data_IF_321580347577
#
_entry.id   IF_321580347577
#
_cell.length_a   1.000
_cell.length_b   1.000
_cell.length_c   1.000
_cell.angle_alpha   90.00
_cell.angle_beta   90.00
_cell.angle_gamma   90.00
#
_symmetry.space_group_name_H-M   'P 1'
#
loop_
_entity.id
_entity.type
_entity.pdbx_description
1 polymer ?
#
# COMPACT_ATOMS: atom_id res chain seq x y z
N UNK A 1 22.40 -22.23 -4.15
CA UNK A 1 21.66 -22.72 -3.53
C UNK A 1 21.61 -22.21 -2.10
N UNK A 2 22.94 -22.46 -1.21
CA UNK A 2 22.81 -22.11 -0.09
C UNK A 2 23.17 -20.40 0.11
N UNK A 3 23.89 -19.60 -1.08
CA UNK A 3 23.89 -18.80 -1.25
C UNK A 3 22.44 -18.07 -1.38
N UNK A 4 21.63 -18.24 -2.11
CA UNK A 4 20.65 -18.04 -2.46
C UNK A 4 19.41 -17.85 -1.03
N UNK A 5 19.67 -18.79 -0.44
CA UNK A 5 18.51 -18.62 0.89
C UNK A 5 19.02 -17.98 1.80
N UNK A 6 20.49 -18.05 1.71
CA UNK A 6 20.86 -16.73 2.90
C UNK A 6 20.81 -14.89 2.17
N UNK A 7 20.27 -14.88 1.05
CA UNK A 7 19.80 -13.88 0.99
C UNK A 7 18.65 -13.19 1.05
N UNK A 8 17.72 -14.60 0.50
CA UNK A 8 16.19 -14.33 1.14
C UNK A 8 15.92 -14.20 2.00
N UNK A 9 16.23 -15.01 3.13
CA UNK A 9 16.58 -14.71 4.56
C UNK A 9 17.06 -13.30 5.06
N UNK A 10 17.35 -12.70 4.57
CA UNK A 10 18.21 -11.81 4.99
C UNK A 10 17.66 -10.72 4.41
N UNK A 11 16.86 -10.60 2.83
CA UNK A 11 15.52 -9.44 2.40
C UNK A 11 14.19 -9.80 3.72
N UNK A 12 14.02 -10.60 3.75
CA UNK A 12 13.08 -11.15 4.68
C UNK A 12 13.20 -10.37 6.13
N UNK A 13 14.22 -10.56 6.63
CA UNK A 13 14.45 -10.04 7.85
C UNK A 13 14.53 -8.59 7.83
N UNK A 14 15.37 -7.86 7.09
CA UNK A 14 15.62 -6.66 6.53
C UNK A 14 13.89 -6.23 6.46
N UNK A 15 13.06 -6.63 5.96
CA UNK A 15 11.74 -5.42 5.56
C UNK A 15 11.06 -5.83 6.85
N UNK A 16 11.08 -6.96 7.05
CA UNK A 16 10.43 -6.90 8.75
C UNK A 16 11.02 -5.84 9.61
N UNK A 17 12.23 -5.97 9.95
CA UNK A 17 12.85 -5.26 10.50
C UNK A 17 12.62 -3.38 9.88
N UNK A 18 12.68 -3.05 8.98
CA UNK A 18 12.18 -1.86 8.61
C UNK A 18 10.88 -1.52 8.77
N UNK A 19 9.99 -2.38 8.38
CA UNK A 19 8.51 -2.28 9.18
C UNK A 19 7.87 -1.99 10.11
N UNK A 20 8.58 -2.67 11.19
CA UNK A 20 9.05 -3.04 12.47
C UNK A 20 9.31 -1.19 13.18
N UNK A 21 10.43 -0.50 12.44
CA UNK A 21 10.51 0.63 12.65
C UNK A 21 10.11 1.90 12.58
N UNK A 22 9.36 1.36 11.02
CA UNK A 22 7.88 2.09 10.86
C UNK A 22 6.68 2.28 11.80
N UNK A 23 6.92 1.69 12.45
CA UNK A 23 5.60 0.87 13.31
C UNK A 23 5.75 1.65 14.66
N UNK A 24 6.90 0.97 15.26
CA UNK A 24 6.94 0.34 16.97
C UNK A 24 7.02 2.23 17.47
N UNK A 25 7.74 2.62 16.79
CA UNK A 25 7.99 3.86 17.08
C UNK A 25 7.46 5.05 17.37
N UNK A 26 6.03 5.30 16.65
CA UNK A 26 5.16 5.34 16.90
C UNK A 26 4.88 5.30 18.20
N UNK A 27 4.65 4.24 19.21
CA UNK A 27 4.81 3.61 20.36
C UNK A 27 5.29 5.15 21.34
N UNK A 28 5.97 5.94 20.64
CA UNK A 28 6.62 6.97 21.83
C UNK A 28 6.40 8.59 21.46
N UNK A 29 6.05 9.50 22.04
CA UNK A 29 6.07 10.79 21.78
C UNK A 29 7.43 11.73 20.94
N UNK A 30 8.57 10.85 20.64
CA UNK A 30 9.76 11.75 20.12
C UNK A 30 9.35 11.49 18.00
N UNK A 31 9.19 12.43 17.95
CA UNK A 31 9.22 12.87 16.44
C UNK A 31 10.51 12.36 15.87
N UNK A 32 11.78 13.55 16.70
CA UNK A 32 13.11 13.01 16.01
C UNK A 32 13.68 11.28 16.32
N UNK A 33 13.15 10.29 17.21
CA UNK A 33 13.50 9.14 17.48
C UNK A 33 12.81 8.54 16.44
N UNK A 34 11.72 8.47 16.23
CA UNK A 34 10.65 8.10 14.82
C UNK A 34 11.35 8.15 13.41
N UNK A 35 12.08 9.29 13.29
CA UNK A 35 12.65 9.58 12.30
C UNK A 35 13.68 8.95 11.80
N UNK A 36 14.41 8.32 13.09
CA UNK A 36 15.77 8.31 13.14
C UNK A 36 15.66 6.61 12.81
N UNK A 37 14.41 5.71 13.77
CA UNK A 37 14.29 4.62 13.46
C UNK A 37 13.94 4.27 12.09
N UNK A 38 13.20 5.12 11.33
CA UNK A 38 12.63 5.31 9.98
C UNK A 38 13.56 5.10 9.06
N UNK A 39 15.14 5.83 9.25
CA UNK A 39 16.40 6.45 8.37
C UNK A 39 16.98 4.69 8.85
N UNK A 40 17.10 4.64 9.72
CA UNK A 40 18.37 3.06 10.30
C UNK A 40 17.28 1.89 9.74
N UNK A 41 15.45 2.18 9.76
CA UNK A 41 15.81 0.90 8.91
C UNK A 41 15.21 0.37 7.63
N UNK A 42 15.19 2.30 6.87
CA UNK A 42 15.13 1.93 5.90
C UNK A 42 16.79 1.92 5.00
N UNK A 43 17.71 2.57 5.48
CA UNK A 43 19.58 2.09 5.73
C UNK A 43 19.57 0.54 5.68
N UNK A 44 19.32 -0.09 6.44
CA UNK A 44 19.44 -1.79 6.86
C UNK A 44 18.99 -2.39 6.13
N UNK A 45 17.75 -2.31 5.20
CA UNK A 45 16.85 -2.51 4.38
C UNK A 45 17.40 -2.70 3.24
N UNK A 46 18.26 -0.82 2.75
CA UNK A 46 18.97 -0.88 1.31
C UNK A 46 20.17 -1.35 0.89
N UNK A 47 20.79 -1.16 2.63
CA UNK A 47 21.80 -1.97 2.34
C UNK A 47 22.39 -3.30 2.30
N UNK A 48 20.67 -4.21 3.10
CA UNK A 48 20.71 -5.53 2.96
C UNK A 48 20.39 -5.86 1.44
N UNK A 49 19.29 -5.28 0.91
CA UNK A 49 19.23 -5.94 -0.11
C UNK A 49 20.40 -5.27 -1.43
N UNK A 50 20.89 -4.55 -0.99
CA UNK A 50 22.38 -3.93 -1.91
C UNK A 50 23.01 -5.10 -1.94
N UNK A 51 23.41 -5.34 -0.84
CA UNK A 51 24.77 -6.18 -0.69
C UNK A 51 24.28 -7.57 -1.23
N UNK A 52 23.08 -8.06 -1.04
CA UNK A 52 22.57 -9.50 -0.95
C UNK A 52 22.07 -9.96 -2.69
N UNK A 53 21.78 -8.40 -3.34
CA UNK A 53 21.15 -8.84 -5.18
C UNK A 53 22.01 -7.62 -5.73
N UNK A 54 22.98 -7.45 -5.85
CA UNK A 54 23.52 -5.88 -6.36
C UNK A 54 23.37 -6.68 -7.70
N UNK A 55 23.80 -7.78 -8.50
CA UNK A 55 23.63 -8.19 -9.47
C UNK A 55 22.14 -8.27 -9.88
N UNK A 56 21.00 -8.68 -9.51
CA UNK A 56 19.88 -8.84 -9.97
C UNK A 56 19.10 -7.68 -9.71
N UNK A 57 19.68 -6.10 -9.30
CA UNK A 57 19.01 -4.94 -9.42
C UNK A 57 18.92 -3.95 -10.48
N UNK A 58 19.78 -4.18 -11.43
CA UNK A 58 19.65 -4.02 -13.11
C UNK A 58 19.03 -4.54 -13.62
N UNK A 59 19.02 -6.20 -13.37
CA UNK A 59 18.32 -6.63 -14.46
C UNK A 59 16.67 -6.95 -13.80
N UNK A 60 16.31 -6.69 -12.44
CA UNK A 60 14.80 -5.93 -11.69
C UNK A 60 14.25 -4.89 -12.93
N UNK A 61 15.38 -3.82 -12.74
CA UNK A 61 14.92 -2.51 -13.03
C UNK A 61 14.76 -2.30 -14.73
N UNK A 62 15.01 -3.28 -15.43
CA UNK A 62 15.43 -3.91 -16.86
C UNK A 62 13.82 -4.75 -17.48
N UNK A 63 12.97 -4.96 -16.39
CA UNK A 63 11.84 -6.01 -16.08
C UNK A 63 10.77 -4.63 -15.85
N UNK A 64 11.09 -3.87 -15.08
CA UNK A 64 9.59 -2.97 -14.68
C UNK A 64 8.66 -2.57 -15.83
N UNK A 65 7.34 -2.80 -15.64
CA UNK A 65 6.62 -2.10 -16.59
C UNK A 65 6.62 -0.85 -17.26
N UNK A 66 6.15 -0.51 -18.45
CA UNK A 66 5.88 0.29 -19.37
C UNK A 66 5.29 1.71 -18.27
N UNK A 67 4.01 1.62 -17.26
CA UNK A 67 3.18 2.14 -16.73
C UNK A 67 3.95 2.47 -15.29
N UNK A 68 4.75 1.36 -14.87
CA UNK A 68 5.50 1.97 -13.30
C UNK A 68 7.02 2.95 -13.92
N UNK A 69 7.79 2.47 -15.00
CA UNK A 69 8.54 3.02 -15.09
C UNK A 69 7.93 4.79 -15.68
N UNK A 70 6.97 4.65 -16.24
CA UNK A 70 6.16 6.07 -16.43
C UNK A 70 6.09 6.74 -14.96
N UNK A 71 5.51 6.08 -13.78
CA UNK A 71 5.37 6.50 -12.86
C UNK A 71 6.50 7.04 -11.86
N UNK A 72 7.80 6.49 -12.17
CA UNK A 72 9.09 7.05 -11.52
C UNK A 72 9.49 7.72 -12.25
N UNK A 73 9.14 7.97 -13.35
CA UNK A 73 9.76 9.16 -14.17
C UNK A 73 9.46 10.56 -13.80
N UNK A 74 8.07 10.36 -13.74
CA UNK A 74 6.94 11.52 -13.46
C UNK A 74 7.56 12.24 -12.19
N UNK A 75 7.62 10.86 -11.33
CA UNK A 75 8.29 11.12 -9.72
C UNK A 75 9.58 12.06 -9.81
N UNK A 76 10.75 11.27 -10.68
CA UNK A 76 12.02 11.76 -10.81
C UNK A 76 11.86 13.02 -11.24
N UNK A 77 11.54 13.63 -12.44
CA UNK A 77 11.53 15.16 -13.06
C UNK A 77 10.80 16.04 -11.90
N UNK A 78 10.21 15.44 -10.75
CA UNK A 78 9.84 16.70 -9.92
C UNK A 78 10.84 17.41 -8.81
N UNK A 79 12.33 17.28 -8.98
CA UNK A 79 12.84 18.23 -8.36
C UNK A 79 13.11 19.78 -9.34
N UNK A 80 12.83 19.38 -10.56
CA UNK A 80 12.49 21.08 -11.38
C UNK A 80 11.51 21.78 -10.78
N UNK A 81 9.91 20.82 -9.83
CA UNK A 81 9.44 21.92 -9.69
C UNK A 81 9.14 22.00 -7.76
N UNK A 82 10.78 21.57 -7.44
CA UNK A 82 10.68 21.81 -6.15
C UNK A 82 11.80 22.75 -5.57
N UNK A 83 12.24 23.83 -6.44
CA UNK A 83 13.13 24.79 -6.69
C UNK A 83 12.68 26.19 -6.83
N UNK A 84 12.01 25.90 -4.77
CA UNK A 84 11.88 27.40 -4.48
C UNK A 84 11.18 27.34 -3.18
N UNK A 85 10.91 28.29 -2.45
CA UNK A 85 10.83 27.88 -0.90
C UNK A 85 12.50 27.88 0.09
N UNK A 86 11.86 27.67 0.94
CA UNK A 86 13.24 26.81 1.95
C UNK A 86 13.98 25.79 1.78
N UNK A 87 15.38 26.10 1.48
CA UNK A 87 16.49 25.36 1.29
C UNK A 87 16.20 23.79 2.18
N UNK A 88 15.94 24.19 3.24
CA UNK A 88 15.40 22.70 3.91
C UNK A 88 14.68 21.88 3.46
N UNK A 89 13.32 22.67 3.00
CA UNK A 89 12.42 21.64 2.18
C UNK A 89 13.07 21.41 0.80
N UNK A 90 13.90 22.05 -0.35
CA UNK A 90 13.90 22.20 -1.63
C UNK A 90 15.18 20.67 -0.95
N UNK A 91 16.04 20.69 0.00
CA UNK A 91 16.93 19.47 0.09
C UNK A 91 15.91 17.79 0.53
N UNK A 92 14.86 18.38 1.28
CA UNK A 92 13.90 17.13 1.71
C UNK A 92 13.73 16.64 0.81
N UNK A 93 12.55 17.34 -0.47
CA UNK A 93 12.01 17.55 -1.26
C UNK A 93 13.20 16.44 -2.66
N UNK A 94 14.27 16.80 -2.73
CA UNK A 94 15.39 16.40 -3.55
C UNK A 94 15.22 14.80 -3.06
N UNK A 95 15.76 14.64 -2.28
CA UNK A 95 16.18 13.54 -1.26
C UNK A 95 15.33 12.55 -1.36
N UNK A 96 13.67 12.57 -1.02
CA UNK A 96 12.73 12.16 -1.33
C UNK A 96 12.68 11.04 -2.88
N UNK A 97 12.73 12.78 -3.60
CA UNK A 97 12.30 12.18 -4.82
C UNK A 97 13.32 11.41 -5.42
N UNK A 98 14.87 11.49 -5.42
CA UNK A 98 16.04 10.49 -5.69
C UNK A 98 16.00 9.07 -4.70
N UNK A 99 15.29 8.83 -3.93
CA UNK A 99 14.73 7.43 -2.97
C UNK A 99 13.96 6.65 -3.04
N UNK A 100 12.92 7.42 -3.71
CA UNK A 100 11.91 7.08 -3.97
C UNK A 100 11.85 5.38 -5.03
N UNK A 101 12.60 6.21 -6.45
CA UNK A 101 12.87 5.11 -7.36
C UNK A 101 13.69 4.43 -7.10
N UNK A 102 14.64 4.03 -6.18
CA UNK A 102 15.31 3.24 -5.54
C UNK A 102 15.20 2.29 -4.62
N UNK A 103 13.62 2.87 -3.64
CA UNK A 103 12.78 2.22 -3.04
C UNK A 103 12.05 0.88 -3.44
N UNK A 104 11.43 1.61 -4.49
CA UNK A 104 10.27 0.75 -5.42
C UNK A 104 11.24 -0.45 -6.52
N UNK A 105 12.75 0.16 -6.48
CA UNK A 105 13.19 -1.16 -7.36
C UNK A 105 13.86 -1.66 -6.03
N UNK A 106 14.32 -1.62 -4.98
CA UNK A 106 14.46 -2.80 -3.88
C UNK A 106 13.43 -3.21 -2.94
N UNK A 107 12.46 -2.85 -3.23
CA UNK A 107 11.20 -3.25 -2.88
C UNK A 107 10.47 -4.41 -4.14
N UNK A 108 11.06 -4.68 -4.99
CA UNK A 108 10.78 -5.27 -6.73
C UNK A 108 11.65 -6.92 -6.33
N UNK A 109 12.16 -6.28 -5.88
CA UNK A 109 13.64 -7.42 -5.83
C UNK A 109 12.84 -8.87 -4.69
N UNK A 110 11.60 -8.25 -3.99
CA UNK A 110 11.11 -9.33 -2.92
C UNK A 110 10.16 -10.55 -4.10
N UNK A 111 9.54 -9.80 -5.23
CA UNK A 111 9.15 -10.16 -6.12
C UNK A 111 9.99 -10.95 -6.79
N UNK A 112 11.02 -11.18 -6.73
CA UNK A 112 11.72 -12.48 -7.45
C UNK A 112 12.12 -13.68 -6.96
N UNK A 113 11.94 -13.34 -5.55
CA UNK A 113 11.72 -14.54 -4.61
C UNK A 113 10.85 -15.77 -4.92
N UNK A 114 11.33 -17.27 -4.52
CA UNK A 114 10.46 -18.45 -5.04
C UNK A 114 9.37 -17.77 -3.83
N UNK A 115 7.91 -18.72 -4.85
CA UNK A 115 6.88 -17.82 -4.17
C UNK A 115 6.73 -18.31 -2.90
N UNK A 116 7.04 -19.77 -2.04
CA UNK A 116 7.19 -20.18 -0.77
C UNK A 116 7.87 -19.56 -0.33
N UNK A 117 8.86 -18.61 -0.32
CA UNK A 117 9.69 -17.96 0.29
C UNK A 117 9.34 -16.60 0.71
N UNK A 118 8.63 -16.01 -0.98
CA UNK A 118 7.85 -14.88 -0.63
C UNK A 118 6.53 -14.96 0.09
N UNK A 119 5.77 -16.12 0.12
CA UNK A 119 4.66 -16.37 0.95
C UNK A 119 4.82 -15.89 2.64
N UNK A 120 6.07 -17.33 2.64
CA UNK A 120 6.66 -16.97 4.29
C UNK A 120 7.19 -15.48 4.74
N UNK A 121 7.84 -14.94 3.94
CA UNK A 121 8.62 -13.36 4.03
C UNK A 121 6.94 -12.51 4.23
N UNK A 122 5.84 -12.44 3.68
CA UNK A 122 4.46 -11.60 3.85
C UNK A 122 3.82 -12.29 5.23
N UNK A 123 3.96 -13.73 5.32
CA UNK A 123 3.49 -13.91 6.79
C UNK A 123 4.09 -13.62 7.68
N UNK A 124 5.20 -13.69 7.96
CA UNK A 124 6.10 -12.85 8.98
C UNK A 124 5.63 -11.25 9.13
N UNK A 125 5.68 -11.02 7.92
CA UNK A 125 5.97 -9.45 7.78
C UNK A 125 4.51 -9.17 8.59
N UNK A 126 3.48 -9.64 8.27
CA UNK A 126 1.96 -9.26 8.86
C UNK A 126 1.92 -10.39 10.36
N UNK A 127 2.21 -11.23 10.77
CA UNK A 127 2.54 -11.44 12.41
C UNK A 127 3.16 -10.15 13.14
N UNK A 128 4.19 -9.75 12.49
CA UNK A 128 5.12 -8.81 13.04
C UNK A 128 4.07 -7.13 13.13
N UNK A 129 3.70 -7.12 11.72
CA UNK A 129 2.87 -5.82 12.09
C UNK A 129 1.46 -6.13 12.49
N UNK A 130 0.91 -7.50 12.96
CA UNK A 130 -0.36 -7.88 14.14
C UNK A 130 -0.04 -7.50 15.53
N UNK A 131 1.40 -8.30 16.09
CA UNK A 131 2.03 -7.75 17.15
C UNK A 131 1.75 -6.52 17.64
N UNK A 132 2.58 -5.60 16.46
CA UNK A 132 2.66 -4.20 16.63
C UNK A 132 1.20 -3.34 17.63
N UNK A 133 -0.14 -3.62 16.98
CA UNK A 133 -1.36 -3.46 17.24
C UNK A 133 -1.85 -4.19 19.04
N UNK A 134 -1.17 -5.01 18.78
CA UNK A 134 -1.85 -6.23 19.79
C UNK A 134 -0.76 -5.09 21.15
N UNK A 135 0.89 -5.07 20.65
CA UNK A 135 1.58 -4.34 21.54
C UNK A 135 1.08 -2.94 21.83
N UNK A 136 0.89 -1.84 20.94
CA UNK A 136 0.60 -0.65 21.29
C UNK A 136 -0.92 -0.93 22.67
N UNK A 137 -1.71 -1.40 22.41
CA UNK A 137 -2.98 -1.93 22.98
C UNK A 137 -2.43 -2.22 24.40
N UNK A 138 -1.37 -3.32 24.69
CA UNK A 138 -1.12 -3.90 25.84
C UNK A 138 0.01 -2.50 26.37
N UNK A 139 0.19 -1.62 25.84
CA UNK A 139 1.21 -0.73 26.82
C UNK A 139 0.28 0.59 26.75
N UNK A 140 -0.30 1.11 26.41
CA UNK A 140 -1.21 2.34 25.87
C UNK A 140 -2.25 2.28 26.74
N UNK A 141 -2.85 0.66 26.45
CA UNK A 141 -4.71 0.87 27.16
C UNK A 141 -5.32 0.88 26.01
N UNK A 142 -6.62 -0.09 26.34
CA UNK A 142 -7.98 0.52 25.61
C UNK A 142 -8.33 1.66 24.61
N UNK A 143 -8.58 1.63 23.42
CA UNK A 143 -9.15 2.79 22.87
C UNK A 143 -9.64 3.71 23.89
N UNK A 144 -9.50 5.21 23.71
CA UNK A 144 -10.35 6.29 24.45
C UNK A 144 -10.86 7.35 23.53
N UNK A 145 -12.29 6.59 22.88
CA UNK A 145 -12.61 7.52 21.97
C UNK A 145 -11.93 6.65 20.49
N UNK A 146 -10.89 7.20 19.63
CA UNK A 146 -10.56 6.56 18.48
C UNK A 146 -9.29 6.94 18.49
N UNK A 147 -8.67 7.19 20.16
CA UNK A 147 -7.28 6.94 20.15
C UNK A 147 -6.61 5.91 20.73
N UNK A 148 -5.62 4.79 20.28
CA UNK A 148 -5.47 3.90 21.54
C UNK A 148 -4.73 4.78 23.20
N UNK A 149 -5.27 4.25 24.16
CA UNK A 149 -4.55 5.38 25.07
C UNK A 149 -5.08 6.61 24.97
N UNK A 150 -5.45 7.39 24.38
CA UNK A 150 -5.51 8.88 24.61
C UNK A 150 -4.38 9.46 23.14
N UNK A 151 -3.37 8.77 23.02
CA UNK A 151 -2.36 9.19 22.57
C UNK A 151 -2.20 8.64 20.93
N UNK A 152 -2.29 7.99 20.52
CA UNK A 152 -1.81 7.33 19.34
C UNK A 152 -3.24 7.45 18.54
N UNK A 153 -3.03 8.17 17.16
CA UNK A 153 -3.67 8.47 16.35
C UNK A 153 -4.36 7.23 15.28
N UNK A 154 -6.19 7.37 15.09
CA UNK A 154 -6.29 5.91 14.60
C UNK A 154 -6.11 5.43 13.34
N UNK A 155 -5.40 6.62 12.42
CA UNK A 155 -4.65 6.24 11.17
C UNK A 155 -3.43 5.63 11.17
N UNK A 156 -3.16 6.10 12.02
CA UNK A 156 -1.56 5.63 12.64
C UNK A 156 -1.17 4.33 12.57
N UNK A 157 -2.25 4.42 13.77
CA UNK A 157 -2.51 3.01 14.17
C UNK A 157 -2.99 2.08 13.06
N UNK A 158 -3.58 2.32 12.31
CA UNK A 158 -4.43 0.92 11.66
C UNK A 158 -3.60 1.01 10.18
N UNK A 159 -2.67 1.85 9.61
CA UNK A 159 -2.05 1.76 8.42
C UNK A 159 -1.45 0.44 8.41
N UNK A 160 -0.46 0.13 9.77
CA UNK A 160 0.47 -1.30 10.02
C UNK A 160 -0.68 -2.33 9.75
N UNK A 161 -2.02 -2.07 10.14
CA UNK A 161 -3.00 -3.21 10.48
C UNK A 161 -3.50 -3.35 9.07
N UNK A 162 -3.92 -2.74 8.09
CA UNK A 162 -3.76 -2.84 7.21
C UNK A 162 -3.36 -3.52 6.18
N UNK A 163 -2.18 -2.93 6.50
CA UNK A 163 -0.90 -3.98 5.32
C UNK A 163 -0.48 -5.07 6.00
N UNK A 164 -0.83 -5.47 7.26
CA UNK A 164 -0.60 -6.89 7.72
C UNK A 164 -2.40 -7.97 7.24
N UNK A 165 -3.23 -7.36 7.07
CA UNK A 165 -4.12 -7.18 6.54
C UNK A 165 -4.24 -8.17 5.03
N UNK A 166 -3.74 -7.09 4.25
CA UNK A 166 -3.15 -7.74 2.87
C UNK A 166 -2.08 -8.26 2.81
N UNK A 167 -1.05 -8.75 3.79
CA UNK A 167 0.23 -9.29 3.06
C UNK A 167 -0.84 -11.17 3.78
N UNK A 168 -1.33 -11.08 4.94
CA UNK A 168 -1.80 -12.44 5.05
C UNK A 168 -2.46 -12.96 4.17
N UNK A 169 -3.03 -12.54 3.23
CA UNK A 169 -3.94 -13.08 2.04
C UNK A 169 -3.00 -13.70 0.65
N UNK A 170 -1.55 -13.65 1.02
CA UNK A 170 -1.05 -14.36 0.81
C UNK A 170 -0.69 -15.74 1.33
N UNK A 171 -0.66 -15.93 2.44
CA UNK A 171 -0.46 -16.93 2.72
C UNK A 171 -2.25 -17.73 3.24
N UNK A 172 -2.23 -19.17 2.60
CA UNK A 172 -3.41 -20.27 3.19
C UNK A 172 -3.77 -20.79 4.71
N UNK A 173 -4.60 -20.96 4.85
CA UNK A 173 -5.04 -21.96 6.12
C UNK A 173 -5.25 -20.73 7.49
N UNK A 174 -5.16 -21.54 8.46
CA UNK A 174 -5.24 -20.77 9.89
C UNK A 174 -4.40 -19.56 10.14
N UNK A 175 -3.34 -19.38 10.31
CA UNK A 175 -2.59 -18.34 10.31
C UNK A 175 -3.08 -17.10 9.63
N UNK A 176 -3.15 -17.18 8.17
CA UNK A 176 -3.43 -15.82 7.74
C UNK A 176 -4.76 -15.89 8.15
N UNK A 177 -5.97 -16.47 8.42
CA UNK A 177 -7.33 -16.32 8.59
C UNK A 177 -7.12 -15.26 9.91
N UNK A 178 -6.50 -16.04 11.06
CA UNK A 178 -6.20 -15.50 12.30
C UNK A 178 -5.47 -14.12 12.44
N UNK A 179 -4.46 -13.51 11.58
CA UNK A 179 -3.82 -12.52 11.03
C UNK A 179 -5.16 -11.79 10.65
N UNK A 180 -5.96 -11.77 9.86
CA UNK A 180 -7.00 -10.98 9.25
C UNK A 180 -8.13 -10.49 10.17
N UNK A 181 -8.30 -11.80 10.86
CA UNK A 181 -9.67 -11.52 12.10
C UNK A 181 -8.81 -10.43 13.41
N UNK A 182 -7.68 -10.90 13.73
CA UNK A 182 -6.92 -10.05 14.66
C UNK A 182 -7.11 -8.54 14.05
N UNK A 183 -6.34 -8.41 13.37
CA UNK A 183 -6.16 -7.17 12.58
C UNK A 183 -7.60 -5.88 12.21
N UNK A 184 -8.37 -6.69 11.80
CA UNK A 184 -9.94 -6.38 11.30
C UNK A 184 -10.42 -6.02 12.60
N UNK A 185 -10.87 -6.79 13.89
CA UNK A 185 -11.52 -6.28 14.87
C UNK A 185 -10.26 -5.55 15.76
N UNK A 186 -9.26 -5.45 15.57
CA UNK A 186 -7.93 -3.77 16.48
C UNK A 186 -8.41 -3.02 15.55
N UNK A 187 -8.66 -2.99 14.32
CA UNK A 187 -8.79 -1.31 13.33
C UNK A 187 -10.30 -1.24 14.02
N UNK A 188 -11.17 -2.35 13.90
CA UNK A 188 -12.66 -2.12 14.75
C UNK A 188 -12.67 -0.90 15.59
N UNK A 189 -11.84 -1.39 16.74
CA UNK A 189 -11.55 -1.06 17.74
C UNK A 189 -11.49 0.72 17.75
N UNK A 190 -10.47 0.80 16.59
CA UNK A 190 -10.61 2.65 16.81
C UNK A 190 -11.36 3.17 15.66
N UNK A 191 -12.20 2.89 15.32
CA UNK A 191 -13.01 2.81 14.25
C UNK A 191 -12.20 3.57 13.15
N UNK A 192 -11.22 3.27 12.61
CA UNK A 192 -10.43 3.83 11.38
C UNK A 192 -11.02 3.45 10.26
N UNK A 193 -12.11 4.38 9.10
CA UNK A 193 -12.92 4.07 8.63
C UNK A 193 -12.40 3.45 7.41
N UNK A 194 -10.72 4.07 6.73
CA UNK A 194 -10.19 4.02 5.54
C UNK A 194 -9.47 2.54 5.82
N UNK A 195 -9.21 1.96 6.69
CA UNK A 195 -8.65 0.89 6.90
C UNK A 195 -9.74 -0.37 7.34
N UNK A 196 -10.88 0.02 7.91
CA UNK A 196 -12.05 -0.76 7.99
C UNK A 196 -12.20 -0.78 6.40
N UNK A 197 -12.68 -0.10 5.49
CA UNK A 197 -13.11 -0.27 3.92
C UNK A 197 -11.97 -0.57 3.29
N UNK A 198 -10.83 -0.07 3.58
CA UNK A 198 -9.62 -1.59 2.78
C UNK A 198 -9.70 -2.97 3.23
N UNK A 199 -9.81 -2.99 4.18
CA UNK A 199 -10.06 -4.77 4.99
C UNK A 199 -10.89 -5.28 3.80
N UNK A 200 -12.49 -4.87 4.25
CA UNK A 200 -13.30 -5.11 3.24
C UNK A 200 -13.22 -5.24 1.86
N UNK A 201 -12.85 -4.37 1.13
CA UNK A 201 -12.33 -4.06 -0.48
C UNK A 201 -10.86 -5.26 -0.43
N UNK A 202 -10.53 -5.30 0.00
CA UNK A 202 -9.18 -6.67 -0.02
C UNK A 202 -10.09 -8.10 0.38
N UNK A 203 -10.48 -8.57 0.64
CA UNK A 203 -10.97 -9.34 1.44
C UNK A 203 -12.44 -9.54 0.05
N UNK A 204 -13.20 -8.91 -0.11
CA UNK A 204 -14.34 -9.41 -1.16
C UNK A 204 -13.63 -8.99 -2.49
N UNK A 205 -12.48 -8.12 -3.22
CA UNK A 205 -11.95 -8.45 -4.24
C UNK A 205 -10.75 -9.69 -3.98
N UNK A 206 -10.07 -10.30 -2.91
CA UNK A 206 -9.50 -11.56 -2.98
C UNK A 206 -10.75 -12.52 -3.54
N UNK A 207 -11.53 -12.37 -2.37
CA UNK A 207 -12.67 -13.73 -2.88
C UNK A 207 -13.50 -13.92 -3.88
N UNK A 208 -13.55 -12.65 -4.59
CA UNK A 208 -14.49 -12.75 -5.64
C UNK A 208 -13.40 -12.93 -6.76
N UNK A 209 -11.94 -12.78 -6.84
CA UNK A 209 -11.38 -13.18 -7.53
C UNK A 209 -10.39 -14.67 -7.51
N UNK A 210 -10.34 -15.22 -6.62
CA UNK A 210 -9.74 -16.52 -6.19
C UNK A 210 -10.76 -17.54 -6.23
N UNK A 211 -12.04 -17.32 -6.21
CA UNK A 211 -13.02 -18.56 -6.33
C UNK A 211 -14.32 -17.78 -6.17
N UNK A 212 -14.55 -17.47 -7.38
CA UNK A 212 -15.77 -16.50 -7.54
C UNK A 212 -17.26 -17.26 -7.45
N UNK A 213 -17.11 -18.46 -7.55
CA UNK A 213 -18.44 -19.22 -7.66
C UNK A 213 -18.29 -20.21 -6.34
N UNK A 214 -17.41 -20.03 -5.34
CA UNK A 214 -17.70 -20.77 -4.03
C UNK A 214 -18.99 -21.13 -3.54
N UNK A 215 -19.69 -22.15 -2.99
CA UNK A 215 -20.86 -22.05 -2.73
C UNK A 215 -21.10 -21.76 -1.33
N UNK A 216 -19.72 -21.33 -0.66
CA UNK A 216 -20.18 -20.85 1.17
C UNK A 216 -20.90 -19.59 0.58
N UNK A 217 -20.17 -18.94 -0.64
CA UNK A 217 -20.15 -17.26 -0.90
C UNK A 217 -21.63 -16.61 -0.96
N UNK A 218 -22.61 -17.59 -1.37
CA UNK A 218 -24.16 -16.47 -1.20
C UNK A 218 -24.41 -16.82 -0.07
N UNK A 219 -24.20 -17.46 0.83
CA UNK A 219 -25.18 -17.92 2.09
C UNK A 219 -24.23 -16.62 3.00
N UNK A 220 -22.86 -16.95 2.81
CA UNK A 220 -22.31 -15.86 3.50
C UNK A 220 -22.90 -14.37 3.20
N UNK A 221 -22.45 -13.88 1.92
CA UNK A 221 -23.44 -12.50 1.60
C UNK A 221 -24.45 -11.90 1.85
N UNK A 222 -25.62 -12.86 1.67
CA UNK A 222 -26.76 -13.20 2.59
C UNK A 222 -26.61 -13.07 3.66
N UNK A 223 -25.90 -13.64 4.69
CA UNK A 223 -25.66 -13.35 6.20
C UNK A 223 -25.00 -12.40 6.48
N UNK A 224 -24.17 -11.49 5.62
CA UNK A 224 -23.47 -10.53 5.79
C UNK A 224 -24.24 -9.22 5.75
N UNK A 225 -25.56 -9.48 4.53
CA UNK A 225 -26.26 -8.39 3.94
C UNK A 225 -27.25 -8.41 5.18
N UNK A 226 -27.60 -9.36 6.11
CA UNK A 226 -28.69 -9.14 6.77
C UNK A 226 -27.99 -8.82 8.15
N UNK A 227 -26.85 -8.63 8.73
CA UNK A 227 -26.08 -8.34 9.52
C UNK A 227 -26.01 -7.25 9.66
N UNK A 228 -25.60 -6.64 7.86
CA UNK A 228 -25.09 -5.05 8.05
C UNK A 228 -26.86 -4.63 8.56
N UNK A 229 -28.03 -5.20 7.69
CA UNK A 229 -29.39 -4.86 7.78
C UNK A 229 -29.23 -4.40 9.77
N UNK A 230 -29.22 -5.49 10.24
CA UNK A 230 -29.24 -5.71 12.05
C UNK A 230 -28.45 -4.84 12.88
N UNK A 231 -27.64 -4.59 12.51
CA UNK A 231 -26.64 -3.80 12.75
C UNK A 231 -26.13 -2.62 12.41
N UNK A 232 -27.09 -1.83 11.45
CA UNK A 232 -26.57 -0.97 10.38
C UNK A 232 -26.95 0.15 11.43
N UNK A 233 -27.33 0.28 13.04
CA UNK A 233 -27.03 1.32 14.07
C UNK A 233 -25.44 1.42 14.48
N UNK A 234 -24.87 0.46 14.32
CA UNK A 234 -23.63 0.40 14.73
C UNK A 234 -22.73 0.51 14.07
N UNK A 235 -22.97 -0.21 12.45
CA UNK A 235 -22.23 0.46 11.21
C UNK A 235 -21.99 1.63 11.53
N UNK A 236 -23.03 2.56 11.48
CA UNK A 236 -23.64 3.84 10.85
C UNK A 236 -22.74 4.93 12.27
N UNK A 237 -22.95 4.12 13.05
CA UNK A 237 -22.23 4.83 14.32
C UNK A 237 -20.33 4.83 14.45
N UNK A 238 -20.28 3.45 13.84
CA UNK A 238 -18.14 2.91 13.87
C UNK A 238 -17.59 3.51 12.50
N UNK A 239 -18.90 3.71 11.05
CA UNK A 239 -18.15 4.46 10.08
C UNK A 239 -18.44 5.83 10.25
N UNK A 240 -19.47 6.56 11.13
CA UNK A 240 -19.72 7.67 11.36
C UNK A 240 -20.42 8.00 10.23
N UNK A 241 -21.51 8.06 9.60
CA UNK A 241 -21.81 8.30 8.72
C UNK A 241 -22.96 9.38 8.38
N UNK A 242 -23.48 9.22 10.19
CA UNK A 242 -24.83 10.47 10.21
C UNK A 242 -24.26 11.55 11.32
N UNK A 243 -22.83 11.76 11.33
CA UNK A 243 -22.02 12.54 12.13
C UNK A 243 -22.84 14.32 11.75
N UNK A 244 -23.25 15.02 12.52
CA UNK A 244 -23.90 16.37 12.16
C UNK A 244 -22.76 17.50 12.12
N UNK A 245 -21.74 17.31 12.62
CA UNK A 245 -20.50 18.01 13.04
C UNK A 245 -19.52 17.59 12.03
N UNK A 246 -20.10 17.07 11.14
CA UNK A 246 -19.00 16.86 9.45
C UNK A 246 -19.32 18.16 8.01
N UNK A 247 -20.86 19.13 8.73
CA UNK A 247 -21.44 19.49 7.50
C UNK A 247 -22.47 18.56 6.76
N UNK A 248 -23.67 18.65 6.86
CA UNK A 248 -24.78 18.16 6.05
C UNK A 248 -24.34 18.07 4.44
N UNK A 249 -22.92 18.41 3.92
CA UNK A 249 -22.92 18.52 2.64
C UNK A 249 -21.89 17.81 2.03
N UNK A 250 -21.23 17.05 3.07
CA UNK A 250 -19.57 16.61 2.65
C UNK A 250 -19.73 15.09 2.79
N UNK A 251 -21.34 14.44 2.95
CA UNK A 251 -21.48 13.02 2.26
C UNK A 251 -20.24 12.19 2.86
N UNK A 252 -19.64 11.04 2.43
CA UNK A 252 -19.04 9.50 2.88
C UNK A 252 -17.56 10.54 3.89
N UNK A 253 -16.55 11.67 3.39
CA UNK A 253 -15.63 12.35 3.67
C UNK A 253 -15.89 12.47 5.18
N UNK A 254 -16.39 13.79 5.16
CA UNK A 254 -16.17 14.94 6.00
C UNK A 254 -14.83 16.06 5.92
N UNK A 255 -14.58 15.92 4.75
CA UNK A 255 -13.47 16.55 4.54
C UNK A 255 -13.29 18.13 3.58
N UNK A 256 -14.78 18.56 3.45
CA UNK A 256 -14.92 19.43 2.54
C UNK A 256 -14.06 20.79 2.46
N UNK A 257 -13.68 21.27 3.72
CA UNK A 257 -12.64 22.41 4.11
C UNK A 257 -11.54 22.02 3.26
N UNK A 258 -10.90 21.26 3.60
CA UNK A 258 -9.68 20.32 3.40
C UNK A 258 -9.42 20.08 1.60
N UNK A 259 -10.35 19.62 1.25
CA UNK A 259 -10.64 19.35 -0.40
C UNK A 259 -10.58 20.45 -1.13
N UNK A 260 -11.28 22.19 -0.37
CA UNK A 260 -11.71 22.85 -0.61
C UNK A 260 -9.86 23.72 -0.42
N UNK A 261 -9.14 23.74 -0.18
CA UNK A 261 -7.76 24.03 0.53
C UNK A 261 -7.14 23.54 -0.22
N UNK A 262 -7.22 22.13 -0.85
CA UNK A 262 -6.44 21.30 -1.86
C UNK A 262 -6.73 21.83 -3.58
N UNK A 263 -8.41 22.95 -3.49
CA UNK A 263 -8.76 23.21 -4.98
C UNK A 263 -7.96 24.38 -5.34
N UNK A 264 -7.65 25.18 -3.66
CA UNK A 264 -7.41 26.26 -4.48
C UNK A 264 -5.55 26.56 -4.54
N UNK A 265 -5.20 25.88 -3.46
CA UNK A 265 -3.37 24.77 -3.83
C UNK A 265 -3.27 25.29 -5.62
N UNK A 266 -4.38 24.11 -5.59
CA UNK A 266 -4.23 23.37 -7.44
C UNK A 266 -4.39 24.96 -8.34
N UNK A 267 -5.30 25.26 -7.72
CA UNK A 267 -5.89 26.66 -8.37
C UNK A 267 -4.05 27.84 -8.43
N UNK A 268 -3.71 28.06 -7.14
CA UNK A 268 -2.45 28.78 -7.33
C UNK A 268 -1.53 27.83 -8.14
N UNK A 269 -1.52 26.56 -8.02
CA UNK A 269 0.06 25.87 -8.74
C UNK A 269 -0.68 24.74 -9.59
N UNK A 270 -1.35 24.95 -10.73
CA UNK A 270 -1.70 24.37 -11.83
C UNK A 270 -0.91 23.36 -12.30
N UNK A 271 0.26 23.58 -12.18
CA UNK A 271 1.63 22.91 -12.67
C UNK A 271 2.56 21.89 -11.61
N UNK A 272 2.06 22.63 -10.31
CA UNK A 272 2.38 21.55 -8.99
C UNK A 272 3.22 21.92 -8.65
N UNK A 273 3.57 22.05 -7.19
CA UNK A 273 4.75 22.71 -6.52
C UNK A 273 5.79 21.70 -5.82
N UNK A 274 5.52 20.79 -6.36
CA UNK A 274 6.84 19.32 -6.21
C UNK A 274 6.31 18.36 -5.12
N UNK A 275 7.45 17.06 -5.06
CA UNK A 275 6.63 15.83 -4.61
C UNK A 275 7.31 16.36 -3.04
N UNK A 276 6.62 15.56 -2.18
CA UNK A 276 7.11 16.53 -0.79
C UNK A 276 6.49 18.04 -0.38
N UNK A 277 6.18 18.48 -0.89
CA UNK A 277 6.04 19.62 -0.65
C UNK A 277 4.70 20.42 -0.09
N UNK A 278 3.44 19.54 -0.23
CA UNK A 278 2.64 19.46 0.28
C UNK A 278 2.44 19.03 1.98
N UNK A 279 2.63 19.56 2.81
CA UNK A 279 2.02 19.66 4.08
C UNK A 279 0.95 19.95 4.88
N UNK A 280 0.69 19.04 5.36
CA UNK A 280 -0.41 19.16 6.34
C UNK A 280 -1.94 19.18 5.92
N UNK A 281 -2.64 20.28 6.27
CA UNK A 281 -3.93 20.70 5.33
C UNK A 281 -4.06 20.50 3.98
N UNK A 282 -2.84 21.26 3.21
CA UNK A 282 -3.02 21.54 1.64
C UNK A 282 -3.06 20.19 0.91
N UNK A 283 -2.67 19.62 1.73
CA UNK A 283 -2.98 17.50 0.79
C UNK A 283 -3.87 17.52 0.92
N UNK A 284 -5.15 18.09 1.16
CA UNK A 284 -6.83 17.72 1.35
C UNK A 284 -6.83 16.45 2.17
N UNK A 285 -6.41 16.00 2.51
CA UNK A 285 -6.04 14.71 3.38
C UNK A 285 -6.79 13.36 2.42
N UNK A 286 -6.33 13.63 1.16
CA UNK A 286 -6.51 12.52 -0.09
C UNK A 286 -5.17 12.73 -0.48
N UNK A 287 -4.93 11.29 -0.89
CA UNK A 287 -3.67 11.03 -1.73
C UNK A 287 -3.56 11.19 -3.39
N UNK A 288 -4.80 11.33 -3.30
CA UNK A 288 -4.68 11.65 -5.31
C UNK A 288 -5.06 12.88 -5.63
N UNK A 289 -5.44 14.40 -4.48
CA UNK A 289 -5.38 15.29 -4.33
C UNK A 289 -4.18 16.21 -4.30
N UNK A 290 -3.75 15.18 -3.29
CA UNK A 290 -2.07 15.61 -2.78
C UNK A 290 -0.97 15.01 -4.20
N UNK A 291 -1.52 14.16 -5.41
CA UNK A 291 -0.39 13.84 -6.24
C UNK A 291 -0.99 15.00 -7.36
N UNK A 292 -2.14 15.69 -7.16
CA UNK A 292 -2.24 16.70 -8.06
C UNK A 292 -1.59 18.18 -7.67
N UNK A 293 -1.72 18.32 -6.28
CA UNK A 293 -0.89 19.38 -5.57
C UNK A 293 0.13 19.61 -5.63
N UNK A 294 0.94 18.27 -5.78
CA UNK A 294 2.42 17.79 -5.95
C UNK A 294 2.89 17.83 -7.69
N UNK A 295 2.24 17.18 -8.57
CA UNK A 295 2.64 17.40 -9.87
C UNK A 295 1.82 18.17 -10.81
N UNK A 296 0.77 18.97 -10.09
CA UNK A 296 0.22 19.60 -11.38
C UNK A 296 -0.88 18.74 -11.80
N UNK A 297 -1.55 19.66 -12.34
CA UNK A 297 -2.97 18.75 -13.13
C UNK A 297 -2.69 17.62 -13.77
N UNK A 298 -1.80 18.23 -14.74
CA UNK A 298 -1.21 17.09 -16.02
C UNK A 298 -0.58 16.16 -15.03
N UNK A 299 0.79 16.06 -14.06
CA UNK A 299 1.25 15.01 -13.61
C UNK A 299 0.55 14.24 -13.03
N UNK A 300 -0.10 14.79 -11.78
CA UNK A 300 -1.20 14.66 -10.91
C UNK A 300 -2.43 13.13 -11.73
N UNK A 301 -3.15 13.41 -12.87
CA UNK A 301 -3.97 13.03 -13.07
C UNK A 301 -2.94 11.98 -13.71
N UNK A 302 -2.13 12.21 -14.83
CA UNK A 302 -1.51 11.00 -15.29
C UNK A 302 -0.88 9.91 -14.04
N UNK A 303 -0.29 10.25 -13.30
CA UNK A 303 -0.25 9.21 -11.84
C UNK A 303 -1.47 8.42 -11.50
N UNK A 304 -2.25 9.16 -11.17
CA UNK A 304 -3.71 8.30 -10.53
C UNK A 304 -4.16 7.61 -11.98
N UNK A 305 -3.82 8.08 -13.16
CA UNK A 305 -4.49 7.30 -14.37
C UNK A 305 -3.66 5.60 -14.25
N UNK A 306 -2.52 6.37 -13.98
CA UNK A 306 -1.29 5.35 -14.41
C UNK A 306 -1.44 4.02 -13.36
N UNK A 307 -1.79 4.39 -11.82
CA UNK A 307 -1.91 3.67 -10.71
C UNK A 307 -3.62 2.88 -11.31
N UNK A 308 -4.19 3.53 -11.44
CA UNK A 308 -5.46 2.82 -12.00
C UNK A 308 -5.28 1.95 -12.87
N UNK A 309 -4.59 2.13 -14.20
CA UNK A 309 -4.11 0.96 -15.23
C UNK A 309 -3.45 0.06 -14.71
N UNK A 310 -2.40 0.40 -13.48
CA UNK A 310 -1.36 -0.79 -13.06
C UNK A 310 -2.77 -1.81 -12.25
N UNK A 311 -3.82 -1.25 -11.72
CA UNK A 311 -4.56 -2.17 -10.67
C UNK A 311 -5.62 -2.95 -11.88
N UNK A 312 -5.55 -2.25 -13.02
CA UNK A 312 -6.45 -3.17 -13.91
C UNK A 312 -5.86 -4.01 -14.30
N UNK A 313 -4.63 -4.12 -14.85
CA UNK A 313 -3.96 -5.10 -15.22
C UNK A 313 -3.30 -6.24 -14.56
N UNK A 314 -3.69 -5.41 -12.89
CA UNK A 314 -3.41 -6.68 -11.86
C UNK A 314 -4.69 -7.37 -11.82
N UNK A 315 -6.11 -6.81 -11.84
CA UNK A 315 -7.62 -7.68 -11.98
C UNK A 315 -7.52 -8.51 -13.28
N UNK A 316 -6.97 -8.03 -14.67
CA UNK A 316 -7.28 -8.57 -15.38
C UNK A 316 -5.86 -9.86 -15.17
N UNK A 317 -4.80 -10.43 -14.32
CA UNK A 317 -4.05 -11.35 -14.29
C UNK A 317 -5.26 -12.21 -13.32
N UNK A 318 -5.61 -11.42 -11.75
CA UNK A 318 -5.54 -12.37 -10.70
C UNK A 318 -7.39 -12.74 -11.29
N UNK A 319 -8.06 -12.81 -12.41
CA UNK A 319 -9.28 -13.33 -12.79
C UNK A 319 -9.09 -14.27 -14.18
N UNK A 320 -7.58 -14.22 -14.16
CA UNK A 320 -7.30 -15.25 -15.24
C UNK A 320 -6.34 -16.43 -14.70
N UNK A 321 -7.34 -18.11 -14.34
CA UNK A 321 -6.58 -19.15 -13.73
C UNK A 321 -6.15 -19.91 -14.67
N UNK A 322 -5.98 -19.36 -15.92
CA UNK A 322 -5.56 -20.61 -16.70
C UNK A 322 -4.12 -21.12 -17.10
N UNK A 323 -3.68 -22.44 -16.74
CA UNK A 323 -2.33 -22.63 -16.64
C UNK A 323 -1.83 -22.06 -15.42
N UNK A 324 -2.09 -21.61 -14.54
CA UNK A 324 -1.52 -20.94 -13.50
C UNK A 324 -1.49 -21.88 -12.04
N UNK A 325 -1.07 -22.33 -11.25
CA UNK A 325 -0.78 -23.19 -9.93
C UNK A 325 -1.92 -22.32 -9.07
N UNK A 326 -2.73 -22.83 -8.46
CA UNK A 326 -3.37 -22.37 -6.77
C UNK A 326 -2.60 -21.34 -6.06
N UNK A 327 -1.13 -21.47 -6.02
CA UNK A 327 -0.87 -20.55 -5.25
C UNK A 327 -0.29 -19.10 -6.24
N UNK A 328 -0.16 -19.52 -7.42
CA UNK A 328 0.32 -18.43 -7.87
C UNK A 328 -1.16 -17.28 -8.76
N UNK A 329 -1.88 -18.17 -8.33
CA UNK A 329 -3.41 -17.89 -8.66
C UNK A 329 -3.88 -17.06 -7.42
N UNK A 330 -3.47 -17.53 -6.40
CA UNK A 330 -3.54 -16.79 -4.91
C UNK A 330 -2.72 -15.70 -4.68
N UNK A 331 -2.04 -15.46 -5.39
CA UNK A 331 -0.66 -14.68 -5.35
C UNK A 331 -1.58 -13.15 -5.98
N UNK A 332 -1.53 -13.25 -7.23
CA UNK A 332 -2.09 -12.37 -8.38
C UNK A 332 -3.57 -11.84 -7.48
N UNK A 333 -4.40 -12.71 -7.30
CA UNK A 333 -5.26 -12.49 -6.35
C UNK A 333 -5.19 -11.75 -5.15
N UNK A 334 -4.29 -11.75 -4.58
CA UNK A 334 -3.93 -11.15 -3.09
C UNK A 334 -3.24 -9.75 -3.34
N UNK A 335 -2.25 -9.76 -4.26
CA UNK A 335 -1.84 -8.28 -4.97
C UNK A 335 -2.78 -7.75 -5.49
N UNK A 336 -4.20 -7.93 -6.28
CA UNK A 336 -5.22 -7.08 -7.07
C UNK A 336 -5.89 -6.71 -5.86
N UNK A 337 -6.50 -7.28 -4.86
CA UNK A 337 -6.93 -6.96 -3.94
C UNK A 337 -6.54 -5.99 -3.12
N UNK A 338 -5.33 -5.91 -2.74
CA UNK A 338 -4.39 -5.24 -1.85
C UNK A 338 -4.19 -3.81 -2.62
N UNK A 339 -3.99 -3.73 -4.16
CA UNK A 339 -3.48 -2.56 -4.76
C UNK A 339 -5.20 -1.90 -4.41
N UNK A 340 -6.03 -2.66 -4.63
CA UNK A 340 -7.67 -1.92 -4.64
C UNK A 340 -7.91 -1.34 -3.01
N UNK A 341 -7.13 -1.72 -2.21
CA UNK A 341 -7.86 -1.64 -0.76
C UNK A 341 -6.98 -0.40 -0.47
N UNK A 342 -6.16 -0.15 -0.73
CA UNK A 342 -4.69 0.49 -0.90
C UNK A 342 -4.87 2.01 -1.49
N UNK A 343 -5.33 1.58 -2.93
CA UNK A 343 -5.87 2.89 -3.95
C UNK A 343 -7.14 3.43 -3.06
N UNK A 344 -7.63 2.54 -2.80
CA UNK A 344 -9.66 3.41 -2.37
C UNK A 344 -9.27 3.86 -0.91
N UNK A 345 -8.10 3.05 -0.03
CA UNK A 345 -7.60 4.01 1.33
C UNK A 345 -6.97 5.51 0.53
N UNK A 346 -6.24 5.71 -0.06
CA UNK A 346 -5.58 6.86 -0.53
C UNK A 346 -6.53 8.02 -0.80
N UNK A 347 -8.20 7.90 -0.59
CA UNK A 347 -9.30 8.42 -0.72
C UNK A 347 -8.86 9.21 0.75
N UNK A 348 -8.54 8.56 1.57
CA UNK A 348 -8.76 8.99 3.25
C UNK A 348 -7.67 9.20 3.71
N UNK A 349 -6.37 8.72 2.96
CA UNK A 349 -4.99 9.35 3.51
C UNK A 349 -4.21 10.01 2.46
N UNK A 350 -3.36 11.33 3.03
CA UNK A 350 -2.78 12.10 2.02
C UNK A 350 -1.58 11.48 1.23
N UNK A 351 -0.84 10.05 1.66
CA UNK A 351 -0.07 9.89 1.01
C UNK A 351 -0.42 8.71 0.56
N UNK A 352 0.02 8.23 -1.38
CA UNK A 352 -0.04 7.21 -1.62
C UNK A 352 1.63 6.84 -2.23
N UNK A 353 2.57 8.04 -2.08
CA UNK A 353 3.88 7.89 -1.88
C UNK A 353 4.71 8.20 -0.54
N UNK A 354 5.04 7.44 0.02
CA UNK A 354 6.32 7.84 1.16
C UNK A 354 7.23 6.51 1.16
N UNK A 355 8.19 6.79 2.01
CA UNK A 355 8.76 6.16 3.02
C UNK A 355 8.73 5.76 4.35
N UNK A 356 8.04 6.81 4.95
CA UNK A 356 7.78 6.98 6.42
C UNK A 356 6.58 5.92 7.07
N UNK A 357 5.94 5.42 5.86
CA UNK A 357 4.32 5.02 6.23
C UNK A 357 4.31 3.30 5.93
N UNK A 358 3.83 2.34 6.78
CA UNK A 358 3.34 1.13 6.27
C UNK A 358 2.63 1.05 5.08
N UNK A 359 1.65 1.64 4.84
CA UNK A 359 0.67 1.67 4.40
C UNK A 359 1.10 1.93 2.58
N UNK A 360 1.82 2.84 2.78
CA UNK A 360 2.34 3.35 1.48
C UNK A 360 3.93 2.33 1.27
N UNK A 361 4.26 2.04 2.22
CA UNK A 361 5.75 0.86 1.88
C UNK A 361 4.97 -0.16 0.96
N UNK A 362 4.02 -0.58 1.95
CA UNK A 362 3.37 -1.97 1.48
C UNK A 362 2.44 -1.93 0.06
N UNK A 363 1.84 -0.90 -0.54
CA UNK A 363 1.44 -0.17 -1.72
C UNK A 363 1.91 -0.11 -2.42
N UNK A 364 3.73 0.49 -2.86
CA UNK A 364 5.06 0.20 -3.61
C UNK A 364 5.36 -1.19 -4.09
N UNK A 365 5.57 -2.02 -2.65
CA UNK A 365 5.56 -3.63 -2.94
C UNK A 365 4.56 -3.98 -3.75
N UNK A 366 3.34 -3.62 -3.60
CA UNK A 366 2.67 -4.52 -4.52
C UNK A 366 2.38 -3.86 -5.91
N UNK A 367 2.74 -2.53 -6.04
CA UNK A 367 2.52 -1.81 -7.30
C UNK A 367 3.41 -2.22 -8.33
N UNK A 368 5.30 -2.37 -7.30
CA UNK A 368 6.19 -2.60 -8.39
C UNK A 368 6.58 -3.84 -8.44
N UNK A 369 5.78 -4.47 -9.35
CA UNK A 369 6.38 -6.02 -9.69
C UNK A 369 7.22 -6.18 -11.14
N UNK A 370 8.09 -6.82 -11.28
CA UNK A 370 8.91 -6.80 -12.71
C UNK A 370 8.21 -8.06 -12.98
N UNK A 371 8.30 -7.90 -14.46
CA UNK A 371 7.77 -8.85 -15.66
C UNK A 371 8.61 -10.30 -15.29
N UNK A 372 7.75 -11.15 -15.51
CA UNK A 372 8.35 -12.73 -15.00
C UNK A 372 8.92 -13.41 -16.42
N UNK A 373 10.08 -14.15 -15.91
CA UNK A 373 10.98 -14.61 -16.86
C UNK A 373 9.88 -15.65 -18.05
N UNK A 374 9.09 -15.94 -17.65
CA UNK A 374 8.39 -17.06 -18.38
C UNK A 374 7.23 -16.38 -19.30
N UNK A 375 6.77 -14.53 -18.82
CA UNK A 375 6.22 -13.53 -19.83
C UNK A 375 7.34 -13.44 -20.90
N UNK A 376 8.62 -13.37 -20.64
CA UNK A 376 9.37 -12.35 -21.56
C UNK A 376 9.82 -13.73 -22.76
N UNK A 377 10.09 -14.84 -22.70
CA UNK A 377 10.43 -15.79 -23.34
C UNK A 377 9.43 -16.09 -24.09
N UNK A 378 8.11 -15.99 -23.30
CA UNK A 378 6.91 -16.32 -24.38
C UNK A 378 6.66 -15.26 -25.31
N UNK A 379 6.93 -14.10 -24.74
CA UNK A 379 6.99 -12.82 -26.00
C UNK A 379 8.10 -13.00 -26.81
N UNK A 380 9.06 -13.26 -26.38
CA UNK A 380 10.54 -13.81 -27.55
C UNK A 380 9.75 -14.90 -28.92
N UNK A 381 9.08 -16.02 -28.10
CA UNK A 381 8.87 -17.02 -29.18
C UNK A 381 7.63 -16.14 -29.68
N UNK A 382 6.72 -15.65 -29.12
CA UNK A 382 5.66 -14.68 -30.06
C UNK A 382 6.21 -14.37 -31.01
N UNK A 383 6.92 -13.21 -31.04
CA UNK A 383 7.80 -12.36 -31.72
C UNK A 383 8.99 -13.09 -33.07
N UNK A 384 9.26 -13.90 -32.83
CA UNK A 384 10.17 -14.73 -33.64
C UNK A 384 9.01 -15.79 -34.29
N UNK A 385 8.21 -16.48 -34.30
CA UNK A 385 7.05 -17.17 -34.49
C UNK A 385 6.46 -16.47 -35.89
N UNK A 386 6.61 -14.97 -35.77
CA UNK A 386 5.50 -14.34 -36.89
C UNK A 386 4.09 -14.44 -36.54
N UNK A 387 4.03 -15.48 -35.36
CA UNK A 387 2.37 -16.19 -35.24
C UNK A 387 1.98 -14.70 -34.10
N UNK A 388 1.23 -13.85 -34.92
CA UNK A 388 -0.07 -12.38 -34.30
C UNK A 388 -0.53 -13.16 -33.30
N UNK A 389 -0.36 -12.79 -32.27
CA UNK A 389 -0.93 -13.63 -31.04
C UNK A 389 -2.76 -13.11 -31.35
N UNK A 390 -3.17 -12.58 -32.10
CA UNK A 390 -4.69 -12.19 -32.24
C UNK A 390 -5.67 -13.11 -32.95
N UNK A 391 -5.10 -14.34 -33.07
CA UNK A 391 -6.77 -15.23 -33.77
C UNK A 391 -6.82 -16.37 -32.71
N UNK A 392 -7.11 -16.56 -31.37
CA UNK A 392 -7.86 -17.33 -30.45
C UNK A 392 -8.69 -16.74 -29.72
#
# INVERSE_FOLDING_TARGET
MNHDRIAIFAASAAICAWLTLLSFPMIGDSARVYAACQAIGLCLYMGTVGLAFAGNLAAIAARVDQPQLIILLIVFMSPVLQLHGDESDILSGIFYTSLLPFMALTLSVLWTMPLADFERCMTVTSMVLCVFGISAIAIYGWPEGRTIGGLLHPNLYSAPLLAAFVFSQFRPGLIGQAVRIICFGLIATVSSRYALMGCLIALVVHEMTFDPFGKAKIPMAVLALAAAIIFWPQISSIVALDDPDRGTGSGFTGRDDRWQTAMDAITESPFGIGFKRAIGDDAGHSGYLKLIVEFGVPGGFALVSLLAWCIAVAGIKACSATGKSRQQHRFDCARFAGMCAMYFGALFQPQIFSLGDSFTVAFMLLLFRPRSEATLVRAQIAAESGVSPRQR
#
